data_IF_551127762578
#
_entry.id   IF_551127762578
#
_cell.length_a   1.000
_cell.length_b   1.000
_cell.length_c   1.000
_cell.angle_alpha   90.00
_cell.angle_beta   90.00
_cell.angle_gamma   90.00
#
_symmetry.space_group_name_H-M   'P 1'
#
loop_
_entity.id
_entity.type
_entity.pdbx_description
1 polymer ?
#
# COMPACT_ATOMS: atom_id res chain seq x y z
N UNK A 1 17.61 -2.44 -61.14
CA UNK A 1 17.10 -1.24 -60.06
C UNK A 1 15.86 -1.52 -58.85
N UNK A 2 14.86 -2.00 -59.67
CA UNK A 2 14.02 -2.14 -58.67
C UNK A 2 14.01 -3.09 -57.67
N UNK A 3 14.63 -4.42 -57.90
CA UNK A 3 15.35 -5.25 -56.37
C UNK A 3 16.04 -4.39 -55.29
N UNK A 4 17.27 -4.05 -55.71
CA UNK A 4 18.18 -3.32 -55.10
C UNK A 4 17.14 -2.12 -54.14
N UNK A 5 16.08 -1.04 -54.48
CA UNK A 5 15.21 -0.59 -53.75
C UNK A 5 14.40 -1.55 -52.80
N UNK A 6 13.79 -2.46 -53.20
CA UNK A 6 12.80 -3.30 -52.19
C UNK A 6 13.48 -3.83 -51.01
N UNK A 7 15.13 -4.66 -51.46
CA UNK A 7 16.13 -4.84 -50.36
C UNK A 7 16.52 -3.47 -49.55
N UNK A 8 16.49 -2.47 -50.18
CA UNK A 8 16.94 -1.71 -48.90
C UNK A 8 15.87 -1.19 -48.24
N UNK A 9 14.34 -0.99 -48.90
CA UNK A 9 13.10 -0.54 -47.93
C UNK A 9 12.88 -1.70 -46.67
N UNK A 10 13.18 -2.92 -47.33
CA UNK A 10 13.02 -4.31 -46.11
C UNK A 10 14.05 -3.86 -45.21
N UNK A 11 15.12 -3.55 -45.54
CA UNK A 11 16.17 -3.43 -44.32
C UNK A 11 16.41 -2.26 -43.53
N UNK A 12 15.30 -1.18 -44.06
CA UNK A 12 15.22 0.01 -43.26
C UNK A 12 14.03 -0.23 -42.26
N UNK A 13 13.10 -1.02 -42.76
CA UNK A 13 11.98 -1.24 -42.07
C UNK A 13 12.24 -2.71 -40.59
N UNK A 14 13.28 -3.46 -40.79
CA UNK A 14 13.39 -4.11 -40.17
C UNK A 14 14.68 -3.85 -39.04
N UNK A 15 15.23 -2.71 -39.20
CA UNK A 15 15.65 -1.54 -38.64
C UNK A 15 14.98 -0.87 -37.75
N UNK A 16 13.76 -0.21 -38.10
CA UNK A 16 13.32 0.61 -37.54
C UNK A 16 12.21 -0.12 -36.22
N UNK A 17 11.82 -1.13 -36.49
CA UNK A 17 11.42 -2.35 -36.12
C UNK A 17 12.26 -3.02 -35.00
N UNK A 18 13.76 -3.52 -35.50
CA UNK A 18 14.02 -3.55 -33.99
C UNK A 18 14.73 -2.36 -33.29
N UNK A 19 15.06 -1.56 -33.41
CA UNK A 19 15.01 -0.16 -33.06
C UNK A 19 13.61 0.01 -32.04
N UNK A 20 12.66 0.12 -32.20
CA UNK A 20 11.47 0.06 -31.61
C UNK A 20 11.18 -0.72 -30.60
N UNK A 21 11.51 -2.05 -30.88
CA UNK A 21 11.88 -3.04 -30.00
C UNK A 21 12.56 -3.09 -28.69
N UNK A 22 13.59 -2.14 -29.12
CA UNK A 22 14.57 -2.26 -27.76
C UNK A 22 14.71 -0.97 -27.52
N UNK A 23 14.19 -0.18 -27.42
CA UNK A 23 13.98 0.77 -27.15
C UNK A 23 13.09 1.45 -26.22
N UNK A 24 11.66 0.35 -26.95
CA UNK A 24 10.13 -0.01 -25.93
C UNK A 24 10.06 -1.46 -25.20
N UNK A 25 11.33 -2.08 -24.81
CA UNK A 25 11.45 -3.42 -24.01
C UNK A 25 11.56 -3.21 -22.84
N UNK A 26 10.18 -3.92 -22.40
CA UNK A 26 10.08 -3.37 -20.58
C UNK A 26 11.60 -3.65 -19.91
N UNK A 27 11.96 -2.69 -19.18
CA UNK A 27 12.63 -2.65 -18.19
C UNK A 27 13.30 -3.92 -17.51
N UNK A 28 14.78 -4.33 -17.10
CA UNK A 28 15.23 -5.38 -16.16
C UNK A 28 14.38 -4.85 -15.14
N UNK A 29 14.00 -6.37 -14.50
CA UNK A 29 13.02 -6.14 -13.06
C UNK A 29 14.69 -6.98 -12.11
N UNK A 30 15.99 -6.31 -12.34
CA UNK A 30 16.89 -6.69 -11.67
C UNK A 30 16.91 -6.12 -10.38
N UNK A 31 15.91 -5.81 -9.69
CA UNK A 31 15.53 -5.03 -8.33
C UNK A 31 16.04 -6.18 -6.97
N UNK A 32 16.90 -5.94 -6.22
CA UNK A 32 17.66 -6.70 -5.08
C UNK A 32 16.42 -6.54 -4.23
N UNK A 33 15.14 -7.38 -3.95
CA UNK A 33 14.71 -7.38 -2.93
C UNK A 33 15.14 -7.69 -1.92
N UNK A 34 14.18 -6.64 -0.48
CA UNK A 34 14.96 -6.48 0.54
C UNK A 34 14.50 -8.37 0.97
N UNK A 35 15.20 -8.74 1.79
CA UNK A 35 15.14 -10.14 2.87
C UNK A 35 15.94 -10.17 4.46
N UNK A 36 15.00 -10.62 5.12
CA UNK A 36 13.58 -10.54 5.14
C UNK A 36 13.17 -9.59 4.31
N UNK A 37 11.71 -9.60 3.87
CA UNK A 37 10.84 -8.88 3.21
C UNK A 37 9.80 -8.38 4.23
N UNK A 38 9.45 -6.55 4.33
CA UNK A 38 8.05 -6.91 5.56
C UNK A 38 6.56 -7.73 4.29
N UNK A 39 7.00 -6.89 3.33
CA UNK A 39 5.13 -7.35 2.44
C UNK A 39 5.40 -8.55 2.74
N UNK A 40 6.11 -9.34 2.15
CA UNK A 40 6.25 -11.10 1.85
C UNK A 40 5.55 -11.46 3.54
N UNK A 41 6.02 -10.91 4.92
CA UNK A 41 5.58 -11.72 6.20
C UNK A 41 3.49 -11.01 5.94
N UNK A 42 3.44 -9.92 5.53
CA UNK A 42 2.16 -9.04 6.15
C UNK A 42 1.34 -10.15 5.05
N UNK A 43 1.38 -10.46 3.54
CA UNK A 43 1.09 -11.31 2.49
C UNK A 43 1.00 -12.75 3.09
N UNK A 44 1.71 -13.12 3.78
CA UNK A 44 1.69 -14.73 4.92
C UNK A 44 0.47 -14.61 5.68
N UNK A 45 0.75 -13.53 6.84
CA UNK A 45 -0.14 -13.25 7.77
C UNK A 45 -1.70 -13.00 7.41
N UNK A 46 -1.88 -12.40 6.37
CA UNK A 46 -3.41 -12.16 5.67
C UNK A 46 -3.29 -13.96 5.08
N UNK A 47 -2.61 -14.52 4.29
CA UNK A 47 -2.63 -16.36 4.16
C UNK A 47 -3.29 -17.18 5.45
N UNK A 48 -2.65 -16.97 6.32
CA UNK A 48 -2.34 -17.60 7.56
C UNK A 48 -4.01 -17.43 8.46
N UNK A 49 -4.22 -16.28 8.13
CA UNK A 49 -5.66 -16.12 8.76
C UNK A 49 -6.86 -16.38 8.80
N UNK A 50 -8.09 -16.86 9.84
CA UNK A 50 -9.01 -17.44 9.51
C UNK A 50 -9.71 -15.89 8.91
N UNK A 51 -10.86 -16.39 8.03
CA UNK A 51 -11.59 -15.94 7.21
C UNK A 51 -12.10 -14.08 8.55
N UNK A 52 -12.04 -13.36 8.11
CA UNK A 52 -12.85 -12.02 9.17
C UNK A 52 -14.20 -12.23 8.82
N UNK A 53 -14.78 -12.18 10.63
CA UNK A 53 -16.68 -12.13 10.62
C UNK A 53 -17.00 -11.11 9.57
N UNK A 54 -18.43 -11.31 9.22
CA UNK A 54 -18.86 -10.03 7.95
C UNK A 54 -18.94 -8.80 8.92
N UNK A 55 -19.04 -8.95 10.37
CA UNK A 55 -19.46 -7.85 10.91
C UNK A 55 -18.85 -7.32 12.33
N UNK A 56 -17.53 -7.83 12.05
CA UNK A 56 -15.91 -7.12 12.96
C UNK A 56 -15.95 -5.91 13.51
N UNK A 57 -16.12 -5.04 12.59
CA UNK A 57 -16.30 -3.59 12.74
C UNK A 57 -17.17 -3.05 13.56
N UNK A 58 -18.63 -3.43 13.51
CA UNK A 58 -19.86 -3.30 14.94
C UNK A 58 -20.32 -4.11 15.87
N UNK A 59 -19.26 -5.38 15.46
CA UNK A 59 -19.54 -6.32 16.65
C UNK A 59 -19.50 -5.49 18.34
N UNK A 60 -19.80 -6.09 18.79
CA UNK A 60 -19.75 -5.38 20.70
C UNK A 60 -19.53 -6.77 21.16
N UNK A 61 -19.06 -7.81 20.59
CA UNK A 61 -18.97 -9.00 20.95
C UNK A 61 -17.28 -9.30 22.00
N UNK A 62 -17.08 -8.99 22.96
CA UNK A 62 -15.86 -8.71 23.53
C UNK A 62 -15.18 -10.18 22.51
N UNK A 63 -16.13 -11.19 23.57
CA UNK A 63 -15.85 -13.16 23.57
C UNK A 63 -15.16 -13.45 22.33
N UNK A 64 -16.21 -13.18 21.22
CA UNK A 64 -16.56 -13.44 19.80
C UNK A 64 -14.53 -12.79 18.94
N UNK A 65 -14.80 -11.58 19.64
CA UNK A 65 -13.37 -10.80 18.79
C UNK A 65 -11.92 -11.60 19.52
N UNK A 66 -12.05 -12.07 20.49
CA UNK A 66 -11.16 -12.58 21.56
C UNK A 66 -11.04 -13.62 20.96
N UNK A 67 -11.44 -14.76 21.05
CA UNK A 67 -11.66 -15.59 20.57
C UNK A 67 -11.12 -16.15 18.64
N UNK A 68 -11.79 -14.72 18.12
CA UNK A 68 -10.95 -15.32 16.54
C UNK A 68 -9.66 -14.24 16.62
N UNK A 69 -9.06 -13.60 17.56
CA UNK A 69 -7.85 -12.97 17.81
C UNK A 69 -6.82 -14.60 18.26
N UNK A 70 -7.24 -14.88 19.07
CA UNK A 70 -6.96 -16.48 19.57
C UNK A 70 -6.59 -17.40 18.62
N UNK A 71 -7.17 -17.05 17.59
CA UNK A 71 -6.86 -18.29 16.66
C UNK A 71 -6.06 -18.01 14.87
N UNK A 72 -5.76 -16.45 15.66
CA UNK A 72 -5.30 -15.80 14.70
C UNK A 72 -4.04 -15.26 15.28
N UNK A 73 -3.33 -15.77 16.64
CA UNK A 73 -1.82 -15.43 17.00
C UNK A 73 -0.22 -15.59 15.89
N UNK A 74 -0.48 -16.76 16.01
CA UNK A 74 0.53 -16.81 14.34
C UNK A 74 0.47 -15.67 13.34
N UNK A 75 -0.47 -15.14 12.56
CA UNK A 75 -0.29 -14.16 12.00
C UNK A 75 -0.60 -12.60 12.39
N UNK A 76 -0.61 -12.40 13.86
CA UNK A 76 -0.50 -11.48 14.43
C UNK A 76 1.23 -11.59 15.20
N UNK A 77 1.88 -12.17 14.71
CA UNK A 77 3.44 -12.71 15.13
C UNK A 77 4.17 -12.20 13.98
N UNK A 78 3.52 -12.53 12.61
CA UNK A 78 3.95 -12.15 11.18
C UNK A 78 3.91 -10.48 11.38
N UNK A 79 2.85 -9.93 11.62
CA UNK A 79 2.63 -8.25 11.70
C UNK A 79 3.53 -7.91 12.47
N UNK A 80 3.78 -8.12 13.11
CA UNK A 80 4.73 -8.14 14.25
C UNK A 80 6.24 -7.72 13.97
N UNK A 81 6.21 -8.96 13.52
CA UNK A 81 7.91 -9.02 12.65
C UNK A 81 7.78 -8.15 11.55
N UNK A 82 6.46 -7.77 10.57
CA UNK A 82 7.11 -7.26 9.16
C UNK A 82 7.48 -5.67 9.61
N UNK A 83 6.62 -4.96 10.84
CA UNK A 83 7.10 -3.87 11.45
C UNK A 83 8.62 -4.05 11.35
N UNK A 84 9.85 -4.46 11.52
CA UNK A 84 10.90 -4.04 11.52
C UNK A 84 11.60 -4.32 10.47
N UNK A 85 10.53 -4.43 9.02
CA UNK A 85 11.58 -5.10 8.20
C UNK A 85 11.41 -3.69 7.09
N UNK A 86 12.64 -3.78 6.09
CA UNK A 86 12.23 -2.66 4.76
C UNK A 86 10.91 -4.20 4.23
N UNK A 87 10.51 -2.79 3.31
CA UNK A 87 9.01 -3.63 3.36
C UNK A 87 8.70 -2.96 1.46
N UNK A 88 8.77 -3.74 0.34
CA UNK A 88 8.51 -4.11 -1.40
C UNK A 88 8.20 -5.02 -1.41
N UNK A 89 7.21 -4.34 -2.47
CA UNK A 89 6.39 -5.20 -3.31
C UNK A 89 6.97 -5.99 -3.81
N UNK A 90 7.13 -7.51 -4.00
CA UNK A 90 7.72 -8.19 -5.08
C UNK A 90 6.92 -8.24 -6.25
N UNK A 91 7.30 -8.36 -7.68
CA UNK A 91 7.23 -8.09 -8.74
C UNK A 91 8.07 -9.39 -9.44
N UNK A 92 7.61 -10.77 -9.99
CA UNK A 92 8.05 -10.94 -10.36
C UNK A 92 7.50 -11.11 -12.46
N UNK A 93 8.40 -11.58 -13.11
CA UNK A 93 8.09 -11.39 -14.33
C UNK A 93 7.16 -12.07 -14.96
N UNK A 94 7.25 -13.84 -14.27
CA UNK A 94 6.00 -14.08 -14.51
C UNK A 94 4.46 -14.12 -13.52
N UNK A 95 4.38 -12.86 -13.12
CA UNK A 95 3.10 -12.87 -12.31
C UNK A 95 1.70 -12.53 -13.22
N UNK A 96 0.59 -13.11 -12.81
CA UNK A 96 -0.28 -13.25 -13.45
C UNK A 96 -1.30 -11.55 -12.62
N UNK A 97 -2.11 -11.32 -13.30
CA UNK A 97 -2.81 -9.84 -12.95
C UNK A 97 -3.49 -10.64 -11.52
N UNK A 98 -4.17 -11.73 -11.62
CA UNK A 98 -4.91 -12.69 -10.50
C UNK A 98 -3.74 -13.22 -9.04
N UNK A 99 -2.75 -13.36 -9.80
CA UNK A 99 -1.46 -13.14 -8.57
C UNK A 99 -1.52 -12.27 -7.72
N UNK A 100 -1.67 -10.68 -8.33
CA UNK A 100 -1.66 -9.30 -8.47
C UNK A 100 -2.75 -8.84 -7.34
N UNK A 101 -4.22 -9.39 -7.65
CA UNK A 101 -4.80 -9.24 -7.04
C UNK A 101 -5.21 -9.54 -5.71
N UNK A 102 -3.88 -11.22 -5.52
CA UNK A 102 -4.11 -11.83 -4.44
C UNK A 102 -3.77 -11.58 -3.51
N UNK A 103 -2.35 -11.27 -3.86
CA UNK A 103 -1.59 -10.37 -2.96
C UNK A 103 -1.78 -9.36 -2.33
N UNK A 104 -2.88 -8.17 -3.17
CA UNK A 104 -3.08 -6.97 -2.60
C UNK A 104 -4.65 -7.16 -1.29
N UNK A 105 -5.35 -8.70 -2.41
CA UNK A 105 -6.44 -9.03 -0.80
C UNK A 105 -5.73 -9.33 0.35
N UNK A 106 -4.39 -9.89 0.47
CA UNK A 106 -3.97 -10.74 1.13
C UNK A 106 -3.27 -9.45 2.99
N UNK A 107 -2.97 -8.51 1.64
CA UNK A 107 -2.54 -7.02 2.64
C UNK A 107 -3.02 -6.43 3.43
N UNK A 108 -5.13 -6.62 2.67
CA UNK A 108 -6.08 -5.89 3.14
C UNK A 108 -6.52 -6.64 3.91
N UNK A 109 -6.46 -7.99 4.11
CA UNK A 109 -7.00 -9.05 5.39
C UNK A 109 -6.28 -8.82 6.59
N UNK A 110 -4.82 -8.77 6.29
CA UNK A 110 -4.00 -8.13 7.44
C UNK A 110 -4.26 -7.06 8.24
N UNK A 111 -4.57 -6.44 7.33
CA UNK A 111 -5.09 -4.77 8.21
C UNK A 111 -6.07 -4.90 8.83
N UNK A 112 -7.49 -5.85 8.12
CA UNK A 112 -8.38 -6.05 8.66
C UNK A 112 -8.61 -7.19 10.16
N UNK A 113 -7.64 -8.00 10.23
CA UNK A 113 -7.07 -8.36 11.24
C UNK A 113 -6.53 -7.55 12.68
N UNK A 114 -5.82 -6.66 12.21
CA UNK A 114 -4.86 -5.27 12.90
C UNK A 114 -6.31 -4.73 13.73
N UNK A 115 -7.03 -4.40 12.73
CA UNK A 115 -8.38 -3.64 12.84
C UNK A 115 -9.39 -4.60 14.00
N UNK A 116 -9.22 -5.57 14.09
CA UNK A 116 -10.14 -6.45 15.02
C UNK A 116 -9.28 -6.05 16.53
N UNK A 117 -8.41 -5.90 16.60
CA UNK A 117 -6.96 -5.76 17.79
C UNK A 117 -7.73 -4.56 18.01
N UNK A 118 -7.29 -3.13 17.38
CA UNK A 118 -8.06 -2.51 17.54
C UNK A 118 -9.24 -2.06 18.22
N UNK A 119 -10.65 -2.93 17.65
CA UNK A 119 -11.93 -2.80 18.49
C UNK A 119 -12.21 -3.24 19.52
N UNK A 120 -11.35 -4.48 19.73
CA UNK A 120 -11.20 -5.49 20.90
C UNK A 120 -10.71 -4.56 21.60
N UNK A 121 -9.65 -4.18 21.86
CA UNK A 121 -8.81 -2.63 22.82
C UNK A 121 -9.85 -1.68 23.18
N UNK A 122 -9.74 -1.30 22.18
CA UNK A 122 -11.18 -0.22 22.07
C UNK A 122 -12.44 -0.17 23.37
N UNK A 123 -12.84 -1.51 22.95
CA UNK A 123 -14.14 -1.98 24.00
C UNK A 123 -14.14 -2.85 25.35
N UNK A 124 -12.54 -2.99 25.52
CA UNK A 124 -12.38 -3.13 26.64
C UNK A 124 -11.35 -1.90 27.46
N UNK A 125 -11.36 -0.80 26.63
CA UNK A 125 -11.00 0.73 27.49
C UNK A 125 -9.44 0.61 27.25
N UNK A 126 -9.21 -0.42 26.69
CA UNK A 126 -7.33 0.21 26.44
C UNK A 126 -6.97 0.54 25.14
N UNK A 127 -6.85 1.79 25.20
CA UNK A 127 -6.99 2.95 24.26
C UNK A 127 -5.79 2.91 23.46
N UNK A 128 -4.48 2.46 24.71
CA UNK A 128 -3.10 2.66 23.66
C UNK A 128 -2.93 1.79 23.20
N UNK A 129 -3.70 -0.10 23.54
CA UNK A 129 -3.28 -1.25 22.82
C UNK A 129 -3.97 -1.14 21.28
N UNK A 130 -5.65 -0.36 21.42
CA UNK A 130 -5.90 0.27 19.93
C UNK A 130 -5.23 1.18 19.13
N UNK A 131 -4.62 2.09 19.53
CA UNK A 131 -3.98 3.01 19.06
C UNK A 131 -2.86 2.63 18.85
N UNK A 132 -2.18 1.13 19.48
CA UNK A 132 -0.87 0.46 18.81
C UNK A 132 -1.16 -0.05 17.15
N UNK A 133 -2.82 -0.78 17.41
CA UNK A 133 -2.55 -1.40 15.95
C UNK A 133 -3.56 -0.75 15.24
N UNK A 134 -4.03 0.14 15.22
CA UNK A 134 -3.98 1.02 13.96
C UNK A 134 -3.04 2.09 13.53
N UNK A 135 -2.04 2.83 14.20
CA UNK A 135 -0.72 3.03 14.11
C UNK A 135 0.33 1.77 13.05
N UNK A 136 -0.02 0.85 13.70
CA UNK A 136 0.73 -0.62 12.26
C UNK A 136 -0.43 -0.42 11.17
N UNK A 137 -1.62 -0.22 11.14
CA UNK A 137 -2.49 -0.28 9.81
C UNK A 137 -1.79 1.00 9.48
N UNK A 138 -2.08 2.06 9.62
CA UNK A 138 -1.31 3.25 8.81
C UNK A 138 0.60 3.59 7.99
N UNK A 139 1.19 2.32 9.13
CA UNK A 139 2.33 2.22 8.50
C UNK A 139 2.58 1.13 7.45
N UNK A 140 1.51 0.14 8.09
CA UNK A 140 1.51 -1.03 6.33
C UNK A 140 1.33 -0.28 5.38
N UNK A 141 -0.02 0.44 5.46
CA UNK A 141 -0.82 0.94 4.07
C UNK A 141 0.28 1.78 3.53
N UNK A 142 0.73 2.75 4.32
CA UNK A 142 2.33 3.23 3.36
C UNK A 142 2.86 2.55 3.06
N UNK A 143 3.48 1.90 3.54
CA UNK A 143 4.38 0.73 2.65
C UNK A 143 3.75 -0.22 1.84
N UNK A 144 3.09 -0.03 1.80
CA UNK A 144 2.08 -1.42 0.58
C UNK A 144 2.22 -0.73 -0.57
N UNK A 145 2.63 0.87 -0.59
CA UNK A 145 2.70 1.44 -2.20
C UNK A 145 4.25 1.30 -2.71
N UNK A 146 5.45 0.70 -1.60
CA UNK A 146 6.61 0.98 -2.12
C UNK A 146 7.12 -0.26 -3.30
N UNK A 147 7.15 0.06 -4.42
CA UNK A 147 7.83 -1.18 -5.25
C UNK A 147 6.39 -1.73 -6.50
N UNK A 148 5.44 -1.14 -6.15
CA UNK A 148 3.96 -1.93 -6.20
C UNK A 148 3.72 -1.23 -7.63
N UNK A 149 2.34 -1.87 -7.97
CA UNK A 149 1.54 -1.13 -9.57
C UNK A 149 0.40 -0.37 -8.72
N UNK A 150 -0.07 0.52 -9.09
CA UNK A 150 -1.34 1.14 -9.15
C UNK A 150 -2.24 0.72 -8.42
N UNK A 151 -2.52 -0.82 -8.47
CA UNK A 151 -3.39 -1.24 -7.71
C UNK A 151 -2.94 -1.61 -5.79
N UNK A 152 -1.68 -1.82 -5.71
CA UNK A 152 -1.07 -1.73 -4.43
C UNK A 152 -1.06 -0.18 -3.71
N UNK A 153 -1.10 1.01 -4.70
CA UNK A 153 -0.98 2.10 -4.72
C UNK A 153 -2.15 2.85 -4.15
N UNK A 154 -3.38 2.12 -4.91
CA UNK A 154 -4.53 2.38 -4.27
C UNK A 154 -4.99 1.96 -2.82
N UNK A 155 -4.68 0.66 -2.67
CA UNK A 155 -4.88 -0.27 -1.76
C UNK A 155 -4.17 0.29 -0.36
N UNK A 156 -2.88 0.95 -0.81
CA UNK A 156 -2.04 1.32 0.30
C UNK A 156 -2.49 2.63 0.83
N UNK A 157 -3.31 3.34 0.52
CA UNK A 157 -3.75 4.78 0.47
C UNK A 157 -5.27 4.38 1.61
N UNK A 158 -6.05 3.51 1.01
CA UNK A 158 -6.92 3.00 1.52
C UNK A 158 -6.99 2.78 3.25
N UNK A 159 -5.74 1.64 3.02
CA UNK A 159 -5.33 0.90 4.29
C UNK A 159 -4.64 2.57 5.06
N UNK A 160 -3.78 3.26 4.48
CA UNK A 160 -3.38 4.33 5.79
C UNK A 160 -4.32 4.81 6.12
N UNK A 161 -5.33 5.30 5.30
CA UNK A 161 -6.76 6.11 5.81
C UNK A 161 -6.88 5.71 7.37
N UNK A 162 -7.81 4.12 6.84
CA UNK A 162 -8.22 3.31 7.70
C UNK A 162 -7.31 3.44 9.02
N UNK A 163 -6.05 3.72 9.40
CA UNK A 163 -5.16 3.52 10.08
C UNK A 163 -5.22 5.34 11.18
N UNK A 164 -5.25 6.14 10.43
CA UNK A 164 -5.41 7.45 10.57
C UNK A 164 -6.59 8.21 10.94
N UNK A 165 -7.46 7.65 10.25
CA UNK A 165 -9.23 8.17 11.28
C UNK A 165 -9.23 7.39 12.40
N UNK A 166 -8.59 6.45 12.35
CA UNK A 166 -8.77 5.57 13.86
C UNK A 166 -8.29 6.09 14.92
N UNK A 167 -6.78 6.35 14.64
CA UNK A 167 -5.43 7.12 15.42
C UNK A 167 -6.54 8.59 16.06
N UNK A 168 -6.86 9.46 14.24
CA UNK A 168 -7.94 10.68 15.27
C UNK A 168 -8.49 10.77 16.24
N UNK A 169 -9.37 9.60 16.19
CA UNK A 169 -10.56 9.31 17.10
C UNK A 169 -10.24 9.15 18.63
N UNK A 170 -8.93 8.52 18.34
CA UNK A 170 -8.36 8.40 19.74
C UNK A 170 -7.67 8.95 20.85
N UNK A 171 -6.97 10.03 19.68
CA UNK A 171 -5.45 11.01 20.23
C UNK A 171 -5.87 11.48 21.56
N UNK A 172 -7.31 11.91 21.80
CA UNK A 172 -7.50 12.34 23.32
C UNK A 172 -7.30 11.35 24.48
N UNK A 173 -7.65 10.25 24.05
CA UNK A 173 -7.60 9.39 25.40
C UNK A 173 -6.16 8.90 25.56
N UNK A 174 -5.27 9.17 24.31
CA UNK A 174 -3.89 9.07 24.58
C UNK A 174 -2.78 9.60 25.60
N UNK A 175 -2.27 8.81 26.46
CA UNK A 175 -1.08 9.48 27.57
C UNK A 175 0.09 10.42 26.17
N UNK A 176 0.26 11.12 27.16
CA UNK A 176 0.95 12.09 26.57
C UNK A 176 2.71 11.62 25.89
N UNK A 177 3.14 10.30 26.43
CA UNK A 177 4.40 9.89 25.94
C UNK A 177 4.16 8.55 24.67
N UNK A 178 2.46 8.36 24.74
CA UNK A 178 2.14 7.36 23.80
C UNK A 178 1.90 7.99 23.19
N UNK A 179 1.06 9.11 22.91
CA UNK A 179 1.58 10.26 21.65
C UNK A 179 2.43 10.44 20.74
N UNK A 180 3.39 10.86 21.94
CA UNK A 180 4.67 10.96 21.50
C UNK A 180 5.74 10.04 20.82
N UNK A 181 5.08 8.66 21.17
CA UNK A 181 5.84 7.50 20.66
C UNK A 181 4.96 7.30 19.12
N UNK A 182 3.66 7.46 18.90
CA UNK A 182 2.95 7.31 17.51
C UNK A 182 3.33 8.31 16.80
N UNK A 183 3.43 9.52 17.16
CA UNK A 183 3.42 10.78 15.86
C UNK A 183 5.90 10.24 15.49
N UNK A 184 6.30 9.98 16.23
CA UNK A 184 7.78 9.27 15.95
C UNK A 184 7.20 8.25 14.96
N UNK A 185 6.32 7.40 15.33
CA UNK A 185 6.51 5.98 14.40
C UNK A 185 5.80 6.66 12.95
N UNK A 186 4.84 7.68 13.24
CA UNK A 186 4.22 8.15 11.86
C UNK A 186 5.12 8.84 11.00
N UNK A 187 5.92 9.89 11.64
CA UNK A 187 6.99 10.53 11.16
C UNK A 187 8.03 9.85 10.58
N UNK A 188 8.09 8.75 10.62
CA UNK A 188 9.48 8.21 10.65
C UNK A 188 9.53 7.57 9.20
N UNK A 189 8.43 7.34 8.45
CA UNK A 189 7.44 7.14 7.48
C UNK A 189 7.73 8.11 6.37
N UNK A 190 7.18 9.44 6.93
CA UNK A 190 7.70 10.28 6.19
C UNK A 190 9.23 10.53 5.41
N UNK A 191 10.07 10.25 5.97
CA UNK A 191 11.85 10.07 5.60
C UNK A 191 11.77 10.02 4.20
N UNK A 192 10.86 8.66 4.34
CA UNK A 192 10.69 7.95 2.51
C UNK A 192 10.11 8.56 1.42
N UNK A 193 9.16 9.81 1.92
CA UNK A 193 8.52 9.76 0.82
C UNK A 193 9.21 11.03 -0.39
N UNK A 194 8.85 10.22 -1.32
CA UNK A 194 9.19 10.85 -2.72
C UNK A 194 7.82 11.94 -2.90
N UNK A 195 8.12 12.75 -3.87
CA UNK A 195 6.91 13.94 -4.70
C UNK A 195 5.27 12.82 -5.00
N UNK A 196 4.37 13.46 -4.81
CA UNK A 196 3.59 12.53 -5.19
C UNK A 196 3.22 12.35 -6.77
N UNK A 197 3.56 13.35 -7.55
CA UNK A 197 3.98 13.48 -9.08
C UNK A 197 5.13 12.18 -9.44
N UNK A 198 6.03 12.50 -8.93
CA UNK A 198 7.19 11.55 -8.95
C UNK A 198 6.72 9.78 -8.58
N UNK A 199 6.03 9.54 -7.55
CA UNK A 199 5.32 8.64 -7.14
C UNK A 199 4.48 7.93 -8.46
N UNK A 200 3.64 8.91 -8.89
CA UNK A 200 2.76 8.66 -9.99
C UNK A 200 3.00 8.05 -11.40
N UNK A 201 4.35 8.80 -11.58
CA UNK A 201 5.12 8.63 -12.89
C UNK A 201 6.36 7.27 -12.63
N UNK A 202 6.97 6.72 -11.19
CA UNK A 202 7.20 5.86 -11.40
C UNK A 202 6.03 4.11 -11.24
N UNK A 203 5.04 4.21 -10.93
CA UNK A 203 3.58 3.24 -11.30
C UNK A 203 3.36 3.48 -12.21
N UNK A 204 3.28 4.81 -13.12
CA UNK A 204 2.99 4.55 -14.58
C UNK A 204 3.89 3.82 -15.64
N UNK A 205 5.31 3.83 -15.13
CA UNK A 205 6.31 3.19 -15.71
C UNK A 205 6.12 1.87 -15.47
N UNK A 206 5.93 1.02 -14.50
CA UNK A 206 5.89 0.10 -14.21
C UNK A 206 4.50 -0.46 -14.45
N UNK A 207 3.39 0.11 -14.84
CA UNK A 207 2.07 -0.28 -14.99
C UNK A 207 2.72 -0.80 -16.99
N UNK A 208 3.14 0.59 -17.24
CA UNK A 208 3.62 0.05 -19.27
C UNK A 208 4.31 -1.26 -19.13
N UNK A 209 5.16 -1.12 -18.34
CA UNK A 209 6.46 -2.32 -18.34
C UNK A 209 5.51 -3.54 -18.07
N UNK A 210 4.70 -4.08 -17.55
CA UNK A 210 3.56 -5.22 -16.88
C UNK A 210 2.98 -5.31 -18.17
N UNK A 211 1.82 -4.27 -18.43
CA UNK A 211 1.23 -4.31 -19.88
C UNK A 211 2.41 -5.16 -20.79
N UNK A 212 3.47 -4.56 -21.20
CA UNK A 212 4.30 -5.21 -22.31
C UNK A 212 4.79 -6.15 -22.03
N UNK A 213 5.44 -6.81 -20.71
CA UNK A 213 5.50 -8.25 -20.28
C UNK A 213 4.72 -9.25 -20.69
N UNK A 214 3.26 -9.13 -20.33
CA UNK A 214 1.97 -9.61 -20.39
C UNK A 214 1.96 -9.78 -22.05
N UNK A 215 1.46 -8.70 -22.68
CA UNK A 215 0.89 -9.03 -24.09
C UNK A 215 2.05 -9.05 -25.26
N UNK A 216 3.85 -9.03 -24.67
CA UNK A 216 4.75 -8.80 -25.77
C UNK A 216 4.97 -7.14 -25.90
N UNK A 217 6.00 -6.93 -26.61
CA UNK A 217 6.12 -5.08 -26.26
C UNK A 217 5.84 -4.91 -27.35
N UNK A 218 5.22 -5.21 -28.60
CA UNK A 218 4.66 -4.51 -29.81
C UNK A 218 3.38 -4.14 -29.20
N UNK A 219 2.00 -5.11 -29.30
CA UNK A 219 1.06 -5.14 -28.64
C UNK A 219 0.57 -4.34 -27.35
N UNK A 220 1.92 -4.88 -26.54
CA UNK A 220 2.11 -3.55 -25.10
C UNK A 220 1.98 -2.01 -25.56
N UNK A 221 2.89 -2.06 -26.28
CA UNK A 221 3.35 -0.74 -26.86
C UNK A 221 2.19 -0.01 -27.86
N UNK A 222 1.56 -0.96 -28.42
CA UNK A 222 0.04 -0.15 -28.63
C UNK A 222 -1.30 -0.10 -28.07
N UNK A 223 -1.04 -1.07 -27.11
CA UNK A 223 -2.48 -0.39 -26.06
C UNK A 223 -2.28 0.23 -25.46
N UNK A 224 -0.87 0.80 -24.53
CA UNK A 224 -0.42 1.92 -23.99
C UNK A 224 -1.14 3.06 -24.52
N UNK A 225 -0.56 3.22 -26.00
CA UNK A 225 -0.68 4.68 -26.97
C UNK A 225 -1.87 4.63 -27.11
N UNK A 226 -3.15 3.75 -27.56
CA UNK A 226 -4.05 3.30 -27.80
C UNK A 226 -5.26 4.27 -26.65
N UNK A 227 -4.20 4.22 -24.99
CA UNK A 227 -5.51 4.68 -23.82
C UNK A 227 -4.48 5.77 -23.54
N UNK A 228 -3.55 6.58 -23.77
CA UNK A 228 -3.00 7.35 -23.34
C UNK A 228 -3.65 8.47 -23.08
N UNK A 229 -4.37 9.09 -23.97
CA UNK A 229 -5.40 10.25 -24.14
C UNK A 229 -6.74 9.96 -24.02
N UNK A 230 -6.74 8.99 -23.35
CA UNK A 230 -8.25 8.52 -22.87
C UNK A 230 -8.06 8.74 -21.30
N UNK A 231 -9.77 8.83 -21.20
CA UNK A 231 -10.41 9.49 -19.55
C UNK A 231 -9.68 8.05 -18.92
N UNK A 232 -10.49 7.02 -19.06
CA UNK A 232 -9.65 5.92 -18.55
C UNK A 232 -8.51 5.54 -18.65
N UNK A 233 -7.26 6.21 -19.05
CA UNK A 233 -5.97 5.98 -18.84
C UNK A 233 -5.40 7.13 -17.90
N UNK A 234 -5.99 8.26 -17.53
CA UNK A 234 -5.45 9.17 -16.41
C UNK A 234 -6.28 9.39 -15.13
N UNK A 235 -7.96 9.06 -15.50
CA UNK A 235 -8.61 8.93 -14.09
C UNK A 235 -8.13 8.26 -12.73
N UNK A 236 -7.95 6.93 -12.59
CA UNK A 236 -7.42 6.30 -11.71
C UNK A 236 -5.96 7.16 -11.12
N UNK A 237 -5.17 7.36 -11.52
CA UNK A 237 -3.93 8.35 -11.55
C UNK A 237 -4.09 9.55 -10.54
N UNK A 238 -4.97 10.57 -11.22
CA UNK A 238 -5.76 11.45 -10.48
C UNK A 238 -6.51 11.02 -9.37
N UNK A 239 -7.16 9.83 -9.19
CA UNK A 239 -8.27 9.32 -8.28
C UNK A 239 -6.76 9.60 -7.27
N UNK A 240 -6.08 8.55 -7.54
CA UNK A 240 -4.42 8.19 -6.54
C UNK A 240 -4.41 9.03 -6.00
N UNK A 241 -3.93 10.62 -6.85
CA UNK A 241 -3.19 11.99 -6.45
C UNK A 241 -4.27 12.43 -5.54
N UNK A 242 -4.92 12.60 -5.81
CA UNK A 242 -6.37 13.48 -4.76
C UNK A 242 -6.04 12.67 -3.40
N UNK A 243 -6.22 11.25 -3.66
CA UNK A 243 -6.25 10.65 -2.03
C UNK A 243 -5.12 10.07 -1.11
N UNK A 244 -3.81 10.49 -2.03
CA UNK A 244 -2.65 10.77 -1.46
C UNK A 244 -2.53 11.77 -0.85
N UNK A 245 -2.73 13.06 -1.75
CA UNK A 245 -3.07 14.80 -1.07
C UNK A 245 -3.38 14.92 0.80
N UNK A 246 -5.09 13.74 0.32
CA UNK A 246 -5.92 13.52 1.14
C UNK A 246 -5.09 13.21 2.45
N UNK A 247 -4.78 11.56 2.41
CA UNK A 247 -3.75 11.08 3.16
C UNK A 247 -2.97 11.78 4.33
N UNK A 248 -1.76 12.65 2.79
CA UNK A 248 -0.76 13.33 3.60
C UNK A 248 -1.45 14.68 4.33
N UNK A 249 -2.74 15.35 4.32
CA UNK A 249 -3.58 16.38 5.02
C UNK A 249 -3.82 15.59 6.23
N UNK A 250 -4.51 14.42 6.81
CA UNK A 250 -4.81 13.79 7.55
C UNK A 250 -3.44 13.52 8.73
N UNK A 251 -2.45 12.89 7.75
CA UNK A 251 -0.81 12.87 8.67
C UNK A 251 -0.45 13.89 9.08
N UNK A 252 -1.05 15.18 8.40
CA UNK A 252 -0.34 16.50 9.01
C UNK A 252 -1.12 16.55 10.66
N UNK A 253 -2.71 16.84 10.39
CA UNK A 253 -3.47 16.55 11.23
C UNK A 253 -3.30 15.91 12.57
N UNK A 254 -3.40 14.59 12.17
CA UNK A 254 -2.93 13.61 12.83
C UNK A 254 -1.97 14.24 14.26
N UNK A 255 -0.88 14.49 12.88
CA UNK A 255 0.67 14.88 13.74
C UNK A 255 0.50 15.65 15.04
N UNK A 256 -0.06 17.12 13.76
CA UNK A 256 -0.34 18.27 14.89
C UNK A 256 -1.15 18.32 16.07
N UNK A 257 -2.32 17.18 16.17
CA UNK A 257 -3.25 16.47 17.55
C UNK A 257 -2.49 15.89 18.57
N UNK A 258 -1.45 15.02 17.64
CA UNK A 258 -0.97 14.09 19.08
C UNK A 258 0.55 14.94 19.39
N UNK A 259 0.67 16.04 19.16
CA UNK A 259 1.66 17.25 19.25
C UNK A 259 1.15 17.75 20.27
N UNK A 260 -0.20 18.46 20.40
CA UNK A 260 -1.23 18.96 21.16
C UNK A 260 -0.24 18.81 22.96
N UNK A 261 -0.21 19.43 23.73
CA UNK A 261 -0.26 19.21 25.12
C UNK A 261 -1.38 18.76 25.75
N UNK A 262 -2.17 17.51 26.61
CA UNK A 262 -2.46 16.85 27.47
C UNK A 262 -3.50 18.15 27.34
N UNK A 263 -4.41 18.53 27.18
CA UNK A 263 -5.31 19.19 27.57
C UNK A 263 -5.74 19.05 29.62
N UNK A 264 -4.93 19.60 30.28
CA UNK A 264 -5.47 19.51 31.59
C UNK A 264 -6.75 19.53 32.02
N UNK A 265 -7.43 18.37 32.07
CA UNK A 265 -9.28 18.48 32.61
C UNK A 265 -8.76 19.58 34.05
N UNK A 266 -9.25 20.49 33.85
CA UNK A 266 -9.73 21.26 34.63
C UNK A 266 -10.87 20.35 35.53
N UNK A 267 -10.65 19.75 36.37
CA UNK A 267 -11.33 18.89 37.23
C UNK A 267 -12.42 20.03 38.07
N UNK A 268 -13.96 19.76 37.27
CA UNK A 268 -14.98 20.46 38.00
C UNK A 268 -14.79 20.19 39.10
N UNK A 269 -14.50 21.39 40.07
CA UNK A 269 -14.48 21.36 41.45
C UNK A 269 -15.96 20.90 41.71
N UNK A 270 -16.49 20.28 42.95
CA UNK A 270 -17.52 19.69 43.66
C UNK A 270 -18.40 20.57 43.86
#
# INVERSE_FOLDING_TARGET
>A
MKLKIFAGLGLVTLLAMGSFYLLNAPGSRNITYPSPNGFDAVAEAGRKMTPVPMDYDSSQDTQALQAYLDANTDPLALLDQAMDQQYMVRMTDSQTMDEILDQSGETRNASRLLYVVARLAELEGRSVDAANALAKIAVIGRRSANGGLLIHAQMAVAIERQGLEGLKQLSQKLPADEKTRIAKLIEAEDTQDIDIDSKIETITVREYDNVKRQSGTLMGSYMIWRLADTEMATEPYDRLRAAEEENRTQRKDLLDLLRQPATTSENPTP
#
